data_IF_552282549956
#
_entry.id   IF_552282549956
#
_cell.length_a   1.000
_cell.length_b   1.000
_cell.length_c   1.000
_cell.angle_alpha   90.00
_cell.angle_beta   90.00
_cell.angle_gamma   90.00
#
_symmetry.space_group_name_H-M   'P 1'
#
loop_
_entity.id
_entity.type
_entity.pdbx_description
1 polymer ?
#
# COMPACT_ATOMS: atom_id res chain seq x y z
N UNK A 1 1.60 15.57 -13.15
CA UNK A 1 0.82 15.85 -11.90
C UNK A 1 0.12 14.44 -12.01
N UNK A 2 0.98 14.26 -10.88
CA UNK A 2 0.39 12.31 -9.86
C UNK A 2 -0.88 12.49 -9.82
N UNK A 3 -1.72 11.55 -10.78
CA UNK A 3 -3.31 11.28 -10.89
C UNK A 3 -3.64 10.57 -9.51
N UNK A 4 -3.11 9.78 -8.82
CA UNK A 4 -3.13 8.83 -7.94
C UNK A 4 -1.79 9.16 -6.82
N UNK A 5 -1.98 9.82 -5.95
CA UNK A 5 -0.80 10.62 -5.23
C UNK A 5 -0.93 9.76 -3.15
N UNK A 6 -1.99 9.41 -3.22
CA UNK A 6 -2.70 8.38 -1.83
C UNK A 6 -2.09 6.97 -2.04
N UNK A 7 -0.47 6.17 -1.53
CA UNK A 7 -0.20 5.17 -1.67
C UNK A 7 -1.03 4.34 -0.46
N UNK A 8 -1.15 3.16 -0.48
CA UNK A 8 -0.77 1.79 0.63
C UNK A 8 -0.18 0.86 0.05
N UNK A 9 0.53 0.37 0.79
CA UNK A 9 0.98 -1.01 0.10
C UNK A 9 0.19 -2.01 0.51
N UNK A 10 0.15 -2.87 0.03
CA UNK A 10 -0.51 -4.87 0.24
C UNK A 10 0.00 -5.34 0.45
N UNK A 11 -0.14 -6.36 0.89
CA UNK A 11 0.59 -8.02 1.08
C UNK A 11 -0.17 -8.87 1.50
N UNK A 12 0.48 -10.05 0.83
CA UNK A 12 -0.66 -10.86 0.96
C UNK A 12 0.59 -12.96 0.89
N UNK A 13 -0.71 -13.35 0.99
CA UNK A 13 0.05 -15.11 0.58
C UNK A 13 -0.54 -14.96 -0.54
N UNK A 14 0.04 -15.17 -1.19
CA UNK A 14 -0.36 -15.15 -3.14
C UNK A 14 0.99 -15.58 -3.99
N UNK A 15 1.29 -16.84 -4.98
CA UNK A 15 2.13 -17.02 -5.62
C UNK A 15 2.75 -16.42 -6.79
N UNK A 16 4.09 -15.93 -6.96
CA UNK A 16 3.92 -15.17 -8.22
C UNK A 16 3.71 -15.40 -9.83
N UNK A 17 3.14 -16.85 -10.07
CA UNK A 17 2.69 -17.75 -10.99
C UNK A 17 1.30 -16.63 -11.04
N UNK A 18 0.52 -16.50 -10.08
CA UNK A 18 -0.65 -16.32 -9.73
C UNK A 18 -0.97 -14.25 -10.01
N UNK A 19 0.33 -13.94 -10.52
CA UNK A 19 0.71 -12.33 -10.65
C UNK A 19 -0.57 -11.54 -11.19
N UNK A 20 -0.38 -11.53 -12.49
CA UNK A 20 -1.89 -11.22 -13.50
C UNK A 20 -3.28 -11.25 -12.70
N UNK A 21 -3.47 -12.41 -11.96
CA UNK A 21 -4.93 -12.55 -11.12
C UNK A 21 -5.19 -11.83 -10.13
N UNK A 22 -3.38 -12.10 -8.84
CA UNK A 22 -3.86 -11.35 -8.12
C UNK A 22 -3.66 -9.55 -8.76
N UNK A 23 -2.86 -8.99 -9.55
CA UNK A 23 -3.49 -7.54 -9.65
C UNK A 23 -4.65 -6.92 -10.19
N UNK A 24 -5.46 -8.25 -10.73
CA UNK A 24 -7.03 -7.85 -11.37
C UNK A 24 -7.85 -7.92 -9.97
N UNK A 25 -7.77 -8.86 -9.28
CA UNK A 25 -8.45 -9.06 -7.91
C UNK A 25 -7.93 -7.67 -7.11
N UNK A 26 -7.08 -7.56 -7.01
CA UNK A 26 -6.81 -6.51 -5.58
C UNK A 26 -7.31 -5.20 -6.76
N UNK A 27 -7.20 -4.77 -8.24
CA UNK A 27 -8.06 -3.48 -8.44
C UNK A 27 -9.57 -3.73 -8.29
N UNK A 28 -10.38 -5.00 -8.74
CA UNK A 28 -11.87 -5.20 -8.54
C UNK A 28 -11.62 -4.70 -7.05
N UNK A 29 -11.27 -5.22 -5.84
CA UNK A 29 -11.65 -5.17 -4.45
C UNK A 29 -10.90 -3.67 -4.02
N UNK A 30 -9.87 -3.06 -4.59
CA UNK A 30 -9.71 -1.73 -3.89
C UNK A 30 -10.90 -0.66 -4.59
N UNK A 31 -11.10 -0.76 -5.79
CA UNK A 31 -12.31 0.08 -6.78
C UNK A 31 -13.50 0.21 -5.90
N UNK A 32 -14.15 -1.05 -5.09
CA UNK A 32 -15.15 -1.57 -4.06
C UNK A 32 -15.47 -0.70 -3.14
N UNK A 33 -15.99 -0.01 -3.07
CA UNK A 33 -16.58 0.94 -2.23
C UNK A 33 -17.26 -0.16 -0.86
N UNK A 34 -18.33 -1.05 -1.39
CA UNK A 34 -18.50 -2.10 -0.68
C UNK A 34 -17.78 -2.54 0.22
N UNK A 35 -16.58 -3.27 -0.78
CA UNK A 35 -15.92 -4.15 -0.57
C UNK A 35 -15.04 -3.70 0.69
N UNK A 36 -13.67 -2.95 0.47
CA UNK A 36 -12.83 -1.88 0.91
C UNK A 36 -13.06 -0.71 1.69
N UNK A 37 -14.18 -0.24 1.35
CA UNK A 37 -14.29 1.31 1.87
C UNK A 37 -13.48 2.17 0.77
N UNK A 38 -13.05 1.46 -0.41
CA UNK A 38 -12.16 2.22 -1.27
C UNK A 38 -12.56 2.99 -2.74
N UNK A 39 -12.34 2.94 -3.75
CA UNK A 39 -12.68 4.34 -4.75
C UNK A 39 -11.47 4.03 -5.94
N UNK A 40 -11.65 4.91 -7.15
CA UNK A 40 -11.24 4.91 -8.05
C UNK A 40 -9.23 4.76 -7.90
N UNK A 41 -8.45 3.64 -8.25
CA UNK A 41 -7.00 3.94 -7.76
C UNK A 41 -6.67 2.57 -8.65
N UNK A 42 -5.44 2.64 -8.78
CA UNK A 42 -4.36 1.98 -9.93
C UNK A 42 -3.35 1.21 -8.88
N UNK A 43 -2.94 -0.01 -9.77
CA UNK A 43 -2.53 -0.76 -9.15
C UNK A 43 -1.30 -1.18 -9.39
N UNK A 44 0.28 -1.04 -8.71
CA UNK A 44 1.76 -1.56 -9.49
C UNK A 44 1.75 -2.78 -8.71
N UNK A 45 1.58 -3.79 -9.22
CA UNK A 45 2.55 -4.90 -8.49
C UNK A 45 4.02 -5.05 -8.59
N UNK A 46 4.39 -5.71 -7.67
CA UNK A 46 5.85 -6.14 -7.90
C UNK A 46 6.35 -7.93 -7.81
N UNK A 47 6.59 -8.50 -9.06
CA UNK A 47 6.76 -9.84 -8.74
C UNK A 47 7.68 -10.05 -8.06
N UNK A 48 8.89 -9.54 -7.33
CA UNK A 48 10.01 -9.91 -6.36
C UNK A 48 8.85 -9.84 -4.85
N UNK A 49 8.88 -8.82 -4.71
CA UNK A 49 8.11 -9.24 -3.03
C UNK A 49 6.74 -9.47 -2.75
N UNK A 50 6.12 -10.36 -3.67
CA UNK A 50 4.90 -10.35 -3.52
C UNK A 50 4.14 -9.62 -3.02
N UNK A 51 3.96 -8.53 -3.21
CA UNK A 51 3.64 -7.29 -2.50
C UNK A 51 3.21 -6.13 -3.52
N UNK A 52 1.79 -5.26 -3.29
CA UNK A 52 1.46 -4.33 -4.22
C UNK A 52 1.21 -2.97 -3.52
N UNK A 53 1.67 -2.16 -4.39
CA UNK A 53 1.03 -0.54 -3.78
C UNK A 53 -0.23 0.06 -5.11
N UNK A 54 -1.51 -0.37 -4.03
CA UNK A 54 -2.45 0.62 -4.45
C UNK A 54 -1.98 2.53 -4.31
N UNK A 55 -2.47 2.67 -5.29
CA UNK A 55 -2.67 4.50 -5.53
C UNK A 55 -3.70 4.94 -5.50
N UNK A 56 -4.39 5.82 -4.69
CA UNK A 56 -5.90 6.31 -4.45
C UNK A 56 -5.68 7.72 -4.87
N UNK A 57 -7.03 8.26 -5.67
CA UNK A 57 -6.97 9.63 -6.21
C UNK A 57 -7.39 10.79 -4.74
N UNK A 58 -7.69 10.13 -3.64
CA UNK A 58 -7.98 10.96 -2.59
C UNK A 58 -7.59 10.39 -1.39
N UNK A 59 -6.78 11.04 -0.29
CA UNK A 59 -6.93 10.45 1.39
C UNK A 59 -7.65 10.08 1.49
N UNK A 60 -9.38 10.84 1.91
CA UNK A 60 -10.45 9.92 2.57
C UNK A 60 -10.69 8.47 1.58
N UNK A 61 -10.49 8.36 0.44
CA UNK A 61 -10.34 6.76 -0.06
C UNK A 61 -9.40 5.75 0.91
N UNK A 62 -8.01 6.38 0.66
CA UNK A 62 -6.93 5.80 1.51
C UNK A 62 -7.00 5.22 2.58
N UNK A 63 -7.66 6.18 3.61
CA UNK A 63 -7.80 6.53 4.82
C UNK A 63 -9.06 5.69 5.65
N UNK A 64 -10.26 5.65 4.55
CA UNK A 64 -11.34 4.62 4.48
C UNK A 64 -10.91 3.48 4.34
N UNK A 65 -10.52 3.03 3.48
CA UNK A 65 -9.58 1.67 2.93
C UNK A 65 -8.40 1.13 4.46
N UNK A 66 -7.63 1.88 5.07
CA UNK A 66 -7.07 1.54 5.93
C UNK A 66 -8.26 1.51 7.07
N UNK A 67 -8.83 2.22 7.66
CA UNK A 67 -9.90 2.38 8.42
C UNK A 67 -10.76 0.74 8.82
N UNK A 68 -10.66 0.35 7.50
CA UNK A 68 -11.18 -1.59 7.33
C UNK A 68 -10.40 -2.13 8.70
N UNK A 69 -11.34 -3.30 9.40
CA UNK A 69 -10.34 -3.73 10.21
C UNK A 69 -10.00 -5.21 9.19
N UNK A 70 -10.22 -5.75 8.11
CA UNK A 70 -9.83 -6.71 8.04
C UNK A 70 -10.05 -7.06 6.52
N UNK A 71 -9.04 -7.12 5.40
CA UNK A 71 -9.38 -7.00 3.60
C UNK A 71 -8.95 -8.36 3.49
N UNK A 72 -10.16 -9.47 2.91
CA UNK A 72 -9.98 -10.86 2.50
C UNK A 72 -10.19 -10.92 0.86
N UNK A 73 -9.20 -11.05 0.01
CA UNK A 73 -9.86 -11.32 -1.11
C UNK A 73 -9.67 -13.15 -1.56
N UNK A 74 -10.37 -13.19 -2.62
CA UNK A 74 -10.16 -14.64 -3.51
C UNK A 74 -9.47 -14.89 -4.36
N UNK A 75 -8.44 -15.51 -4.78
CA UNK A 75 -7.57 -15.63 -5.63
C UNK A 75 -7.32 -17.52 -5.52
N UNK A 76 -7.80 -17.59 -6.81
CA UNK A 76 -8.22 -19.03 -7.84
C UNK A 76 -8.92 -20.00 -6.25
N UNK A 77 -10.34 -19.59 -6.05
CA UNK A 77 -11.31 -20.54 -5.26
C UNK A 77 -10.21 -19.87 -3.56
N UNK A 78 -8.94 -19.87 -3.22
CA UNK A 78 -8.77 -19.45 -1.89
C UNK A 78 -8.70 -18.36 -1.16
N UNK A 79 -8.99 -17.93 -0.20
CA UNK A 79 -9.31 -16.45 0.58
C UNK A 79 -8.34 -16.58 0.75
N UNK A 80 -7.13 -14.99 0.76
CA UNK A 80 -6.15 -14.64 1.30
C UNK A 80 -6.50 -13.41 1.96
N UNK A 81 -5.77 -13.23 3.08
CA UNK A 81 -6.15 -12.06 3.57
C UNK A 81 -5.00 -11.17 3.56
N UNK A 82 -5.39 -10.00 3.29
CA UNK A 82 -4.22 -8.55 2.88
C UNK A 82 -4.13 -7.98 4.23
N UNK A 83 -2.40 -8.42 3.91
CA UNK A 83 -2.03 -6.89 5.23
C UNK A 83 -1.91 -5.52 4.42
N UNK A 84 -2.39 -4.48 5.03
CA UNK A 84 -2.61 -3.33 4.14
C UNK A 84 -1.80 -2.18 5.44
N UNK A 85 -1.18 -1.45 4.69
CA UNK A 85 -0.49 -0.43 5.79
C UNK A 85 0.37 0.88 4.81
N UNK A 86 0.68 2.20 5.95
CA UNK A 86 1.13 3.17 4.54
C UNK A 86 2.58 2.83 4.13
N UNK A 87 3.07 3.40 3.10
CA UNK A 87 4.51 3.02 2.99
C UNK A 87 5.80 4.05 4.30
N UNK A 88 4.72 4.82 5.12
CA UNK A 88 5.46 5.16 6.12
C UNK A 88 5.34 4.27 7.28
N UNK A 89 4.51 3.05 7.04
CA UNK A 89 3.89 2.83 8.46
C UNK A 89 5.60 1.63 8.76
N UNK A 90 6.25 1.39 7.95
CA UNK A 90 6.89 -0.05 7.92
C UNK A 90 8.28 0.06 9.30
N UNK A 91 8.07 0.99 10.14
CA UNK A 91 8.61 1.27 11.64
C UNK A 91 7.99 0.50 12.56
N UNK A 92 7.83 -1.04 13.00
CA UNK A 92 7.66 -1.69 14.18
C UNK A 92 6.45 -2.47 13.50
N UNK A 93 6.88 -3.60 13.23
CA UNK A 93 6.81 -5.38 13.21
C UNK A 93 8.12 -6.42 13.31
N UNK A 94 9.22 -6.10 14.44
CA UNK A 94 10.14 -7.08 14.96
C UNK A 94 10.37 -6.77 16.04
N UNK A 95 10.09 -8.16 16.45
CA UNK A 95 10.40 -8.41 17.83
C UNK A 95 10.12 -8.30 19.05
N UNK A 96 9.44 -8.13 20.36
CA UNK A 96 9.63 -7.98 21.51
C UNK A 96 10.54 -8.54 22.46
N UNK A 97 11.79 -7.86 21.37
CA UNK A 97 13.53 -7.84 23.00
C UNK A 97 13.68 -6.60 22.38
N UNK A 98 13.97 -5.83 23.37
CA UNK A 98 14.40 -4.50 23.39
C UNK A 98 15.41 -4.23 23.00
N UNK A 99 15.87 -3.19 21.86
CA UNK A 99 16.36 -1.96 22.02
C UNK A 99 16.31 -0.74 21.00
N UNK A 100 16.77 0.35 21.93
CA UNK A 100 17.12 1.57 21.43
C UNK A 100 17.80 1.69 20.08
N UNK A 101 17.64 2.62 19.13
CA UNK A 101 18.34 3.04 18.32
C UNK A 101 17.49 4.00 17.07
N UNK A 102 17.20 5.51 17.41
CA UNK A 102 18.09 6.47 16.97
C UNK A 102 18.22 6.55 15.15
N UNK A 103 17.82 7.94 14.95
CA UNK A 103 18.03 9.31 14.16
C UNK A 103 17.94 8.92 12.25
N UNK A 104 17.49 9.79 11.60
CA UNK A 104 17.44 10.56 10.83
C UNK A 104 17.95 9.73 9.56
N UNK A 105 17.77 10.59 8.60
CA UNK A 105 17.72 11.85 7.44
C UNK A 105 17.26 11.65 6.31
N UNK A 106 16.38 12.41 5.45
CA UNK A 106 16.25 13.67 5.05
C UNK A 106 15.87 14.85 4.66
N UNK A 107 15.23 16.03 5.14
CA UNK A 107 14.64 16.76 4.48
C UNK A 107 15.40 17.15 3.15
N UNK A 108 14.88 17.02 1.91
CA UNK A 108 15.13 17.87 0.86
C UNK A 108 14.57 19.27 1.10
N UNK A 109 15.06 20.35 1.42
CA UNK A 109 14.96 21.32 0.54
C UNK A 109 15.45 22.34 -0.08
N UNK A 110 15.85 22.21 -0.89
CA UNK A 110 15.69 22.89 -2.51
C UNK A 110 16.26 24.26 -2.65
N UNK A 111 17.35 24.51 -3.35
CA UNK A 111 18.03 25.59 -3.51
C UNK A 111 17.44 26.99 -3.82
N UNK A 112 17.61 28.58 -4.06
CA UNK A 112 17.73 29.26 -4.54
C UNK A 112 19.00 30.49 -3.83
N UNK A 113 19.31 30.55 -4.77
CA UNK A 113 20.05 32.17 -5.65
C UNK A 113 20.05 33.79 -4.86
N UNK A 114 20.41 34.26 -4.63
CA UNK A 114 20.84 34.87 -5.87
C UNK A 114 21.74 36.69 -5.41
N UNK A 115 22.94 37.08 -6.07
CA UNK A 115 23.52 38.25 -5.85
C UNK A 115 23.05 39.44 -5.32
N UNK A 116 24.07 40.23 -4.40
CA UNK A 116 25.23 40.66 -4.91
C UNK A 116 26.05 40.92 -3.87
#
# INVERSE_FOLDING_TARGET
MDEYPYPITVEGNWESEQAKSVKNKLQIYFQSKKKSQGGDCAVKYDDKSNSATILFKSSDIRDGVLSKAEHIITIDNQQTKLKVYKPSDIEEQADSTGQQVSRLITKCRIRTTMLL
#
